data_IF_148724356061
#
_entry.id   IF_148724356061
#
_cell.length_a   1.000
_cell.length_b   1.000
_cell.length_c   1.000
_cell.angle_alpha   90.00
_cell.angle_beta   90.00
_cell.angle_gamma   90.00
#
_symmetry.space_group_name_H-M   'P 1'
#
loop_
_entity.id
_entity.type
_entity.pdbx_description
1 polymer ?
#
# COMPACT_ATOMS: atom_id res chain seq x y z
N UNK A 1 24.98 9.56 -8.08
CA UNK A 1 24.23 9.81 -8.00
C UNK A 1 23.02 10.06 -7.65
N UNK A 2 22.46 9.36 -7.59
CA UNK A 2 21.46 10.23 -7.18
C UNK A 2 21.36 10.67 -7.19
N UNK A 3 20.48 10.84 -6.97
CA UNK A 3 19.89 12.08 -6.72
C UNK A 3 19.66 12.19 -5.62
N UNK A 4 20.15 12.10 -4.54
CA UNK A 4 19.80 12.07 -3.30
C UNK A 4 19.06 12.82 -2.93
N UNK A 5 19.07 13.74 -3.53
CA UNK A 5 17.92 14.98 -2.58
C UNK A 5 16.92 15.02 -2.58
N UNK A 6 16.19 13.80 -2.95
CA UNK A 6 14.77 13.18 -2.91
C UNK A 6 14.68 12.37 -2.10
N UNK A 7 16.02 11.97 -1.16
CA UNK A 7 16.18 10.65 0.03
C UNK A 7 15.21 10.66 0.88
N UNK A 8 13.96 11.88 0.97
CA UNK A 8 13.39 11.73 2.40
C UNK A 8 12.44 11.24 2.18
N UNK A 9 11.74 10.62 0.75
CA UNK A 9 10.48 10.72 -0.01
C UNK A 9 10.56 9.14 -0.46
N UNK A 10 9.53 8.57 -0.13
CA UNK A 10 9.53 6.79 -1.14
C UNK A 10 8.84 7.36 -2.26
N UNK A 11 9.11 6.41 -3.43
CA UNK A 11 9.35 7.05 -4.48
C UNK A 11 7.56 5.81 -4.76
N UNK A 12 7.06 6.31 -5.56
CA UNK A 12 5.65 5.76 -5.96
C UNK A 12 6.25 4.92 -7.59
N UNK A 13 5.55 3.84 -7.52
CA UNK A 13 5.91 2.82 -9.07
C UNK A 13 4.02 2.07 -8.93
N UNK A 14 3.61 2.68 -10.33
CA UNK A 14 2.27 2.27 -10.50
C UNK A 14 2.79 0.50 -11.27
N UNK A 15 2.21 -0.30 -10.66
CA UNK A 15 2.28 -1.40 -11.42
C UNK A 15 0.82 -2.35 -12.13
N UNK A 16 1.03 -2.01 -13.26
CA UNK A 16 -0.01 -2.61 -13.78
C UNK A 16 -0.65 -3.92 -13.31
N UNK A 17 -1.79 -4.24 -13.28
CA UNK A 17 -2.64 -5.07 -13.14
C UNK A 17 -3.99 -5.58 -13.55
N UNK A 18 -3.98 -6.76 -13.71
CA UNK A 18 -5.79 -6.77 -14.91
C UNK A 18 -6.05 -6.06 -16.03
N UNK A 19 -6.61 -5.30 -16.39
CA UNK A 19 -6.84 -4.55 -17.67
C UNK A 19 -6.61 -3.19 -16.87
N UNK A 20 -7.90 -3.05 -16.03
CA UNK A 20 -7.75 -1.49 -15.84
C UNK A 20 -7.52 -0.81 -14.42
N UNK A 21 -6.10 -1.71 -13.33
CA UNK A 21 -5.73 -1.49 -12.56
C UNK A 21 -4.50 -1.67 -11.89
N UNK A 22 -4.14 -0.45 -10.84
CA UNK A 22 -2.96 -0.42 -10.58
C UNK A 22 -2.45 -0.95 -9.51
N UNK A 23 -1.59 -1.67 -8.87
CA UNK A 23 -0.78 -1.69 -7.70
C UNK A 23 -0.23 -0.55 -7.19
N UNK A 24 -0.36 0.09 -6.43
CA UNK A 24 0.95 1.32 -6.06
C UNK A 24 1.81 0.67 -5.72
N UNK A 25 3.17 0.78 -5.54
CA UNK A 25 3.95 0.17 -5.07
C UNK A 25 5.21 1.49 -4.32
N UNK A 26 5.76 1.69 -3.17
CA UNK A 26 6.28 2.52 -2.26
C UNK A 26 7.38 1.73 -2.48
N UNK A 27 8.28 2.62 -2.46
CA UNK A 27 9.92 2.08 -2.14
C UNK A 27 10.47 2.92 -1.72
N UNK A 28 11.53 2.71 -0.86
CA UNK A 28 12.69 3.29 -0.60
C UNK A 28 13.71 2.49 0.07
N UNK A 29 14.96 2.45 -0.79
CA UNK A 29 16.23 1.97 -0.09
C UNK A 29 15.69 0.51 -0.89
N UNK A 30 15.77 -0.63 0.18
CA UNK A 30 15.35 -1.75 -1.01
C UNK A 30 14.26 -2.18 0.08
N UNK A 31 13.44 -1.61 0.13
CA UNK A 31 11.48 -2.09 1.01
C UNK A 31 11.29 -1.36 0.23
N UNK A 32 9.78 -1.97 0.51
CA UNK A 32 8.54 -1.42 -0.34
C UNK A 32 7.44 -2.08 0.26
N UNK A 33 6.54 -1.02 0.22
CA UNK A 33 5.07 -1.70 0.83
C UNK A 33 3.95 -1.19 -0.57
N UNK A 34 3.33 -2.08 -0.36
CA UNK A 34 1.80 -2.15 -1.56
C UNK A 34 0.79 -2.07 -1.46
N UNK A 35 0.17 -1.14 -2.06
CA UNK A 35 -1.40 -0.87 -1.88
C UNK A 35 -2.40 -1.38 -2.83
N UNK A 36 -3.08 -2.23 -2.39
CA UNK A 36 -4.51 -3.34 -2.99
C UNK A 36 -3.91 -4.12 -3.89
N UNK A 37 -2.95 -5.09 -3.56
CA UNK A 37 -2.23 -5.73 -4.61
C UNK A 37 -3.29 -6.87 -4.97
N UNK A 38 -4.58 -6.47 -5.73
CA UNK A 38 -5.29 -7.74 -6.22
C UNK A 38 -4.76 -8.79 -7.05
N UNK A 39 -3.21 -8.83 -7.72
CA UNK A 39 -2.62 -9.88 -7.70
C UNK A 39 -1.37 -9.95 -7.15
N UNK A 40 -0.35 -10.80 -6.97
CA UNK A 40 0.77 -11.50 -6.59
C UNK A 40 1.93 -11.29 -7.64
N UNK A 41 1.71 -11.42 -8.64
CA UNK A 41 2.37 -12.10 -9.74
C UNK A 41 3.38 -10.25 -10.19
N UNK A 42 2.92 -9.66 -10.24
CA UNK A 42 3.51 -7.64 -10.70
C UNK A 42 4.77 -7.72 -9.68
N UNK A 43 3.89 -7.75 -8.05
CA UNK A 43 4.58 -7.40 -7.13
C UNK A 43 5.92 -8.00 -6.73
N UNK A 44 5.29 -9.77 -6.88
CA UNK A 44 6.57 -10.51 -6.69
C UNK A 44 8.10 -10.33 -7.92
N UNK A 45 7.54 -10.17 -8.75
CA UNK A 45 8.29 -9.59 -10.33
C UNK A 45 9.37 -8.69 -9.85
N UNK A 46 8.29 -7.62 -9.93
CA UNK A 46 9.35 -6.35 -9.25
C UNK A 46 10.19 -6.16 -8.36
N UNK A 47 9.87 -6.91 -7.02
CA UNK A 47 10.64 -7.05 -5.88
C UNK A 47 11.85 -7.55 -6.42
N UNK A 48 11.66 -8.82 -7.02
CA UNK A 48 12.85 -9.35 -7.57
C UNK A 48 13.69 -8.89 -8.69
N UNK A 49 13.18 -8.16 -9.52
CA UNK A 49 14.31 -7.42 -10.33
C UNK A 49 15.13 -6.46 -9.59
N UNK A 50 14.23 -5.64 -8.58
CA UNK A 50 14.76 -4.76 -8.32
C UNK A 50 15.51 -4.79 -6.71
N UNK A 51 15.66 -6.28 -6.31
CA UNK A 51 16.06 -6.58 -4.98
C UNK A 51 15.74 -6.02 -3.51
N UNK A 52 14.07 -5.86 -3.75
CA UNK A 52 13.12 -4.74 -2.81
C UNK A 52 12.80 -6.13 -1.83
N UNK A 53 12.59 -5.63 -0.29
CA UNK A 53 11.51 -6.42 0.26
C UNK A 53 10.41 -6.07 0.57
N UNK A 54 9.38 -6.82 0.54
CA UNK A 54 8.23 -6.49 1.10
C UNK A 54 8.27 -6.11 2.68
N UNK A 55 8.13 -4.92 2.92
CA UNK A 55 8.00 -4.23 4.40
C UNK A 55 5.96 -4.22 5.16
N UNK A 56 4.98 -4.00 4.05
CA UNK A 56 3.95 -4.12 4.26
C UNK A 56 3.06 -4.25 3.35
N UNK A 57 1.59 -4.27 3.67
CA UNK A 57 0.65 -4.11 3.06
C UNK A 57 -0.55 -3.24 2.97
N UNK A 58 -0.79 -2.28 2.40
CA UNK A 58 -2.25 -1.43 2.79
C UNK A 58 -3.17 -1.66 2.15
N UNK A 59 -4.20 -1.24 2.64
CA UNK A 59 -5.69 -2.05 1.85
C UNK A 59 -6.61 -1.05 1.92
N UNK A 60 -7.22 0.06 0.92
CA UNK A 60 -7.99 0.56 0.78
C UNK A 60 -9.71 0.02 1.00
N UNK A 61 -9.95 -0.90 0.71
CA UNK A 61 -11.22 -1.64 0.69
C UNK A 61 -11.10 -3.04 0.48
N UNK A 62 -12.50 -3.43 0.76
CA UNK A 62 -12.13 -4.90 0.36
C UNK A 62 -13.34 -5.19 -0.67
N UNK A 63 -12.28 -5.32 -2.21
CA UNK A 63 -12.55 -5.62 -2.89
C UNK A 63 -11.89 -6.92 -3.82
N UNK A 64 -12.46 -7.58 -4.50
CA UNK A 64 -11.30 -8.95 -5.26
C UNK A 64 -10.06 -8.56 -5.74
N UNK A 65 -10.52 -7.41 -6.79
CA UNK A 65 -9.55 -6.99 -7.60
C UNK A 65 -7.94 -6.26 -6.51
N UNK A 66 -8.14 -5.77 -5.31
CA UNK A 66 -7.80 -4.63 -4.65
C UNK A 66 -6.79 -6.12 -3.33
N UNK A 67 -7.34 -7.16 -3.22
CA UNK A 67 -7.02 -7.83 -2.40
C UNK A 67 -6.53 -9.44 -2.50
N UNK A 68 -6.67 -9.96 -3.39
CA UNK A 68 -6.63 -11.25 -4.16
C UNK A 68 -4.73 -11.63 -4.23
N UNK A 69 -3.88 -11.07 -4.43
CA UNK A 69 -3.03 -10.98 -4.24
C UNK A 69 -2.52 -11.16 -2.71
N UNK A 70 -3.24 -11.46 -1.69
CA UNK A 70 -2.83 -10.81 -0.24
C UNK A 70 -2.06 -12.37 -0.01
N UNK A 71 -2.65 -13.40 0.40
CA UNK A 71 -2.95 -14.23 0.63
C UNK A 71 -1.21 -14.75 0.27
N UNK A 72 -0.88 -14.85 -1.00
CA UNK A 72 0.27 -15.25 -2.25
C UNK A 72 1.68 -14.38 -1.72
N UNK A 73 1.46 -13.25 -1.59
CA UNK A 73 2.49 -11.83 -1.09
C UNK A 73 3.29 -12.71 0.46
N UNK A 74 1.64 -12.86 1.06
CA UNK A 74 2.10 -13.43 2.78
C UNK A 74 2.82 -14.88 2.53
N UNK A 75 2.74 -15.35 1.75
CA UNK A 75 3.11 -16.68 1.83
C UNK A 75 4.73 -16.37 1.15
N UNK A 76 5.16 -15.45 1.03
CA UNK A 76 6.97 -14.79 0.26
C UNK A 76 7.03 -14.22 1.66
N UNK A 77 6.60 -13.32 2.12
CA UNK A 77 6.72 -12.47 3.05
C UNK A 77 6.06 -11.96 4.25
N UNK A 78 6.16 -12.50 5.16
CA UNK A 78 5.07 -12.31 6.36
C UNK A 78 5.38 -11.40 6.53
N UNK A 79 4.46 -9.96 6.42
CA UNK A 79 4.63 -8.76 6.68
C UNK A 79 2.86 -8.38 6.99
N UNK A 80 2.87 -7.06 8.31
CA UNK A 80 1.69 -6.39 8.29
C UNK A 80 0.93 -6.04 7.23
N UNK A 81 -0.55 -5.89 7.73
CA UNK A 81 -1.25 -5.65 6.83
C UNK A 81 -2.45 -5.05 7.25
N UNK A 82 -2.73 -4.00 6.96
CA UNK A 82 -3.71 -2.55 7.48
C UNK A 82 -4.65 -2.71 6.59
N UNK A 83 -5.67 -1.83 6.99
CA UNK A 83 -7.03 -1.53 6.23
C UNK A 83 -7.78 -1.73 6.97
N UNK A 84 -9.01 -1.04 6.16
CA UNK A 84 -10.26 -0.49 7.10
C UNK A 84 -10.59 -1.14 7.99
N UNK A 85 -11.23 -0.97 9.27
CA UNK A 85 -11.71 -1.90 10.26
C UNK A 85 -13.02 -2.44 10.13
N UNK A 86 -13.74 -1.85 9.55
CA UNK A 86 -15.23 -2.44 9.64
C UNK A 86 -15.38 -3.42 8.34
N UNK A 87 -14.12 -3.64 7.40
CA UNK A 87 -14.52 -4.61 6.48
C UNK A 87 -13.90 -6.26 6.80
N UNK A 88 -14.59 -7.13 6.07
CA UNK A 88 -14.25 -8.78 6.75
C UNK A 88 -12.88 -9.17 5.66
N UNK A 89 -11.57 -8.53 6.21
CA UNK A 89 -10.96 -9.09 5.55
C UNK A 89 -9.72 -9.83 6.38
N UNK A 90 -9.89 -11.13 6.44
CA UNK A 90 -9.28 -11.71 7.41
C UNK A 90 -8.02 -11.67 7.65
N UNK A 91 -7.24 -11.05 6.63
CA UNK A 91 -5.85 -11.06 6.52
C UNK A 91 -5.00 -9.90 7.15
N UNK A 92 -5.67 -9.06 7.81
CA UNK A 92 -5.38 -7.48 8.25
C UNK A 92 -5.17 -7.99 9.64
N UNK A 93 -3.94 -7.32 9.95
CA UNK A 93 -3.30 -7.25 11.17
C UNK A 93 -3.17 -6.09 11.88
N UNK A 94 -3.62 -5.04 10.92
CA UNK A 94 -4.00 -3.79 11.97
C UNK A 94 -5.37 -2.94 10.81
N UNK A 95 -6.35 -2.71 11.70
CA UNK A 95 -7.01 -2.68 11.47
C UNK A 95 -7.39 -1.32 11.66
N UNK A 96 -7.81 0.04 10.77
CA UNK A 96 -7.60 1.46 10.85
C UNK A 96 -9.00 1.90 10.42
N UNK A 97 -8.72 3.03 11.59
CA UNK A 97 -10.41 4.08 11.37
C UNK A 97 -10.26 5.57 10.96
N UNK A 98 -10.89 5.95 10.67
CA UNK A 98 -10.99 7.16 10.18
C UNK A 98 -9.83 8.49 11.29
N UNK A 99 -9.18 9.16 11.07
CA UNK A 99 -8.58 10.20 11.71
C UNK A 99 -7.08 9.30 12.64
N UNK A 100 -7.00 7.76 12.32
CA UNK A 100 -5.75 7.14 12.89
C UNK A 100 -4.49 7.85 12.21
N UNK A 101 -2.90 7.51 12.35
CA UNK A 101 -2.61 7.42 12.11
C UNK A 101 -1.34 6.41 12.03
N UNK A 102 -0.93 5.65 10.67
CA UNK A 102 0.10 5.06 11.20
C UNK A 102 1.50 5.22 10.29
N UNK A 103 2.53 4.88 10.80
CA UNK A 103 3.68 4.43 10.25
C UNK A 103 4.30 3.26 9.84
N UNK A 104 5.44 3.47 8.35
CA UNK A 104 5.90 2.41 8.18
C UNK A 104 7.30 3.51 8.06
N UNK A 105 8.08 2.68 9.42
CA UNK A 105 9.56 3.06 9.14
C UNK A 105 10.31 2.71 8.08
N UNK A 106 10.74 1.20 7.34
CA UNK A 106 11.16 0.88 6.57
C UNK A 106 11.24 1.58 5.08
N UNK A 107 9.86 2.13 5.12
CA UNK A 107 10.41 3.22 4.07
C UNK A 107 9.78 4.83 4.52
N UNK A 108 10.33 5.21 5.75
CA UNK A 108 10.36 6.40 6.30
C UNK A 108 9.30 7.03 5.59
N UNK A 109 7.71 6.21 6.04
CA UNK A 109 6.46 7.10 5.37
C UNK A 109 5.88 7.20 6.84
N UNK A 110 4.65 8.11 6.82
CA UNK A 110 4.11 7.94 7.75
C UNK A 110 2.46 8.15 6.96
N UNK A 111 1.29 7.99 7.43
CA UNK A 111 -0.06 8.09 6.39
C UNK A 111 -1.23 8.44 7.63
N UNK A 112 -2.01 9.83 6.87
CA UNK A 112 -3.26 9.91 7.91
C UNK A 112 -4.36 9.11 7.38
N UNK A 113 -5.11 8.48 8.40
CA UNK A 113 -6.31 7.37 7.53
C UNK A 113 -7.35 8.38 7.66
N UNK A 114 -8.33 8.43 6.34
CA UNK A 114 -9.39 8.88 6.63
C UNK A 114 -10.37 8.46 5.47
N UNK A 115 -11.32 8.26 5.95
CA UNK A 115 -12.48 7.62 6.37
C UNK A 115 -13.00 8.35 4.81
N UNK A 116 -13.66 7.64 3.86
CA UNK A 116 -14.38 8.24 2.21
C UNK A 116 -15.90 7.73 2.26
N UNK A 117 -16.59 9.07 3.11
CA UNK A 117 -18.01 8.69 2.98
C UNK A 117 -18.69 8.65 1.48
N UNK A 118 -20.05 8.35 1.73
CA UNK A 118 -20.61 8.16 0.63
C UNK A 118 -21.09 6.78 -0.25
N UNK A 119 -20.04 5.57 0.54
CA UNK A 119 -19.98 4.22 -0.34
C UNK A 119 -20.60 3.65 0.88
N UNK A 120 -21.40 2.43 0.70
CA UNK A 120 -21.91 1.33 1.44
C UNK A 120 -20.80 0.44 1.93
N UNK A 121 -19.85 0.68 1.35
CA UNK A 121 -18.68 -0.39 2.48
C UNK A 121 -17.84 0.84 2.68
N UNK A 122 -17.25 0.61 3.72
CA UNK A 122 -16.10 1.16 4.22
C UNK A 122 -14.74 1.12 3.46
N UNK A 123 -14.20 2.18 2.92
CA UNK A 123 -13.37 2.48 2.12
C UNK A 123 -12.55 3.73 2.71
N UNK A 124 -11.53 3.30 3.16
CA UNK A 124 -10.21 4.62 3.52
C UNK A 124 -9.13 4.82 2.33
N UNK A 125 -8.68 6.22 2.69
CA UNK A 125 -8.13 6.81 1.86
C UNK A 125 -6.16 6.94 2.83
N UNK A 126 -5.39 6.99 2.42
CA UNK A 126 -3.80 7.14 3.08
C UNK A 126 -3.33 8.22 2.31
N UNK A 127 -3.28 9.36 3.52
CA UNK A 127 -3.08 10.72 3.15
C UNK A 127 -1.46 10.69 3.65
N UNK A 128 -0.57 10.63 2.57
CA UNK A 128 0.87 10.55 2.66
C UNK A 128 1.84 12.06 3.49
N UNK A 129 2.22 11.86 4.22
CA UNK A 129 2.55 12.81 5.56
C UNK A 129 4.73 12.93 5.07
N UNK A 130 5.00 14.22 4.97
CA UNK A 130 6.43 14.22 4.94
C UNK A 130 7.25 13.54 3.89
N UNK A 131 6.12 13.52 2.77
CA UNK A 131 6.55 12.42 1.33
C UNK A 131 6.00 13.33 0.19
N UNK A 132 6.61 14.26 0.07
CA UNK A 132 6.33 15.30 -0.85
C UNK A 132 6.03 15.16 -2.40
N UNK A 133 6.24 13.86 -2.44
CA UNK A 133 6.21 13.14 -3.87
C UNK A 133 5.02 12.31 -3.75
N UNK A 134 4.45 12.43 -2.33
CA UNK A 134 3.11 12.09 -1.87
C UNK A 134 1.96 12.46 -1.39
N UNK A 135 2.36 13.52 -1.30
CA UNK A 135 1.41 14.60 -0.84
C UNK A 135 -0.11 14.25 -1.38
N UNK A 136 -0.70 13.68 -0.59
CA UNK A 136 -2.16 13.61 -1.33
C UNK A 136 -2.62 11.91 -0.82
N UNK A 137 -3.86 11.51 -1.10
CA UNK A 137 -4.54 10.09 -0.75
C UNK A 137 -3.92 9.71 -1.80
N UNK A 138 -3.91 8.21 -1.30
CA UNK A 138 -3.46 7.10 -2.13
C UNK A 138 -4.99 6.35 -1.73
N UNK A 139 -5.47 6.16 -2.69
CA UNK A 139 -7.24 5.54 -2.44
C UNK A 139 -7.80 4.97 -3.55
N UNK A 140 -8.68 4.07 -3.94
CA UNK A 140 -8.73 3.10 -4.80
C UNK A 140 -9.01 4.20 -6.19
N UNK A 141 -8.59 3.44 -7.53
CA UNK A 141 -8.89 4.65 -9.04
C UNK A 141 -10.02 4.12 -9.44
N UNK A 142 -11.19 3.51 -8.45
CA UNK A 142 -12.51 3.28 -8.86
C UNK A 142 -13.50 3.72 -7.55
#
# INVERSE_FOLDING_TARGET
MDNTSNSNKPAIVPLPAFNDNYIWLLRRHDQAAVVDPGDAAPVLEYLDQHGLSLCAILVTHHHADHIGGIADLLAHSPVPVFGPASEPIAALTHRLHDGERIEIPQIEASFDILGIPGHTRAHIAYYGRNTSACEGSIESAN
#
